data_IF_560062516783
#
_entry.id   IF_560062516783
#
_cell.length_a   1.000
_cell.length_b   1.000
_cell.length_c   1.000
_cell.angle_alpha   90.00
_cell.angle_beta   90.00
_cell.angle_gamma   90.00
#
_symmetry.space_group_name_H-M   'P 1'
#
loop_
_entity.id
_entity.type
_entity.pdbx_description
1 polymer ?
#
# COMPACT_ATOMS: atom_id res chain seq x y z
N UNK A 1 14.39 -10.28 13.43
CA UNK A 1 13.19 -9.35 13.36
C UNK A 1 11.99 -10.01 12.47
N UNK A 2 11.51 -10.35 12.40
CA UNK A 2 10.06 -10.48 11.14
C UNK A 2 9.65 -9.30 10.73
N UNK A 3 10.03 -9.28 9.18
CA UNK A 3 9.46 -8.72 8.42
C UNK A 3 7.95 -9.37 7.96
N UNK A 4 6.62 -7.97 7.81
CA UNK A 4 5.14 -8.68 7.18
C UNK A 4 5.68 -7.06 5.95
N UNK A 5 5.45 -8.49 4.74
CA UNK A 5 4.93 -7.57 3.37
C UNK A 5 3.94 -8.23 3.21
N UNK A 6 3.35 -6.97 2.46
CA UNK A 6 1.86 -7.14 1.68
C UNK A 6 2.12 -5.97 0.34
N UNK A 7 1.33 -6.30 -0.58
CA UNK A 7 1.31 -5.80 -1.96
C UNK A 7 0.04 -6.05 -1.87
N UNK A 8 -0.88 -5.34 -3.15
CA UNK A 8 -2.14 -5.05 -3.48
C UNK A 8 -2.11 -4.68 -5.00
N UNK A 9 -2.11 -5.60 -5.91
CA UNK A 9 -1.91 -5.41 -7.22
C UNK A 9 -3.39 -5.23 -7.58
N UNK A 10 -3.83 -4.32 -8.51
CA UNK A 10 -5.01 -4.05 -9.22
C UNK A 10 -4.40 -3.35 -10.83
N UNK A 11 -5.97 -3.19 -11.39
CA UNK A 11 -5.86 -2.01 -12.73
C UNK A 11 -5.02 -0.63 -12.23
N UNK A 12 -4.92 -0.31 -12.82
CA UNK A 12 -3.86 1.03 -13.08
C UNK A 12 -4.68 1.80 -12.37
N UNK A 13 -3.56 2.37 -10.85
CA UNK A 13 -3.96 3.44 -9.99
C UNK A 13 -4.02 4.62 -10.45
N UNK A 14 -5.18 5.50 -10.66
CA UNK A 14 -4.57 7.08 -11.29
C UNK A 14 -3.48 7.58 -10.56
N UNK A 15 -2.76 8.53 -11.25
CA UNK A 15 -1.06 8.91 -10.82
C UNK A 15 -1.07 9.85 -9.50
N UNK A 16 -2.36 11.22 -9.54
CA UNK A 16 -2.69 11.97 -8.46
C UNK A 16 -3.01 10.77 -7.29
N UNK A 17 -3.65 10.01 -7.03
CA UNK A 17 -3.98 9.21 -6.10
C UNK A 17 -2.59 8.11 -5.32
N UNK A 18 -1.90 7.87 -5.90
CA UNK A 18 -0.73 6.63 -5.57
C UNK A 18 0.00 7.37 -4.42
N UNK A 19 0.72 8.50 -4.24
CA UNK A 19 1.14 9.04 -3.08
C UNK A 19 0.61 9.24 -2.14
N UNK A 20 -0.88 9.75 -1.83
CA UNK A 20 -1.64 9.03 -0.93
C UNK A 20 -1.78 8.06 -0.78
N UNK A 21 -1.93 6.95 -1.53
CA UNK A 21 -2.44 6.10 -1.33
C UNK A 21 -1.76 4.81 -0.14
N UNK A 22 0.07 5.16 -0.99
CA UNK A 22 0.79 4.46 -0.02
C UNK A 22 1.04 4.67 0.81
N UNK A 23 1.18 6.19 1.61
CA UNK A 23 1.41 7.02 2.84
C UNK A 23 0.07 6.27 3.23
N UNK A 24 -1.19 6.15 3.13
CA UNK A 24 -2.29 5.74 3.61
C UNK A 24 -2.08 4.14 4.39
N UNK A 25 -1.60 3.34 3.20
CA UNK A 25 -1.93 2.15 3.39
C UNK A 25 -0.41 1.48 4.92
N UNK A 26 0.87 2.72 4.38
CA UNK A 26 1.76 2.47 5.44
C UNK A 26 1.05 3.17 6.96
N UNK A 27 0.71 3.94 6.52
CA UNK A 27 -0.10 4.48 8.48
C UNK A 27 -0.84 3.48 9.00
N UNK A 28 -1.55 2.80 7.97
CA UNK A 28 -2.53 1.74 8.63
C UNK A 28 -2.04 1.12 8.90
N UNK A 29 -0.87 -0.19 8.40
CA UNK A 29 -0.57 -1.17 8.80
C UNK A 29 -0.07 -0.72 10.32
N UNK A 30 0.95 0.06 9.56
CA UNK A 30 1.81 0.41 11.46
C UNK A 30 0.90 0.66 12.61
N UNK A 31 -0.24 1.85 12.24
CA UNK A 31 -1.23 1.79 13.13
C UNK A 31 -2.14 0.67 13.78
N UNK A 32 -2.56 -0.50 12.79
CA UNK A 32 -3.21 -1.50 13.26
C UNK A 32 -2.20 -2.57 14.18
N UNK A 33 -1.18 -2.87 13.38
CA UNK A 33 -0.36 -3.95 14.32
C UNK A 33 0.08 -3.35 15.17
N UNK A 34 0.17 -1.70 15.84
CA UNK A 34 0.91 -1.17 17.34
C UNK A 34 -0.65 -1.21 18.00
N UNK A 35 -1.91 -1.17 18.11
CA UNK A 35 -2.84 -1.61 18.35
C UNK A 35 -3.44 -2.94 18.53
N UNK A 36 -2.65 -3.90 17.65
CA UNK A 36 -3.18 -5.27 18.39
C UNK A 36 -1.41 -5.73 19.04
N UNK A 37 -0.81 -4.53 19.12
CA UNK A 37 0.63 -5.22 19.97
C UNK A 37 1.48 -5.69 19.68
N UNK A 38 1.43 -5.60 17.75
CA UNK A 38 2.12 -7.16 16.90
C UNK A 38 3.60 -6.20 16.91
N UNK A 39 3.34 -4.46 17.50
CA UNK A 39 4.56 -3.58 16.74
C UNK A 39 4.44 -2.82 18.13
N UNK A 40 5.94 -2.22 18.26
CA UNK A 40 6.86 -2.06 19.15
C UNK A 40 6.62 -0.38 18.74
N UNK A 41 6.07 0.70 18.84
CA UNK A 41 5.86 1.85 18.49
C UNK A 41 7.09 2.76 18.44
N UNK A 42 8.42 2.17 19.17
CA UNK A 42 10.05 2.01 19.00
C UNK A 42 10.17 2.16 17.78
N UNK A 43 9.82 1.27 17.36
CA UNK A 43 10.42 0.58 15.82
C UNK A 43 9.93 1.08 14.45
N UNK A 44 9.37 2.39 14.78
CA UNK A 44 8.32 3.12 13.70
C UNK A 44 9.61 2.82 12.43
N UNK A 45 10.85 2.84 12.52
CA UNK A 45 12.15 3.16 11.61
C UNK A 45 12.13 2.22 10.74
N UNK A 46 10.98 1.32 10.73
CA UNK A 46 11.35 -0.07 9.81
C UNK A 46 10.31 -0.28 8.68
N UNK A 47 9.53 0.88 8.12
CA UNK A 47 8.86 0.94 7.27
C UNK A 47 8.96 1.34 5.72
N UNK A 48 9.24 0.39 4.71
CA UNK A 48 9.47 0.77 3.87
C UNK A 48 7.91 0.40 2.73
N UNK A 49 8.10 1.28 1.45
CA UNK A 49 6.53 1.33 0.81
C UNK A 49 7.08 1.43 -0.88
N UNK A 50 6.48 0.99 -1.73
CA UNK A 50 6.96 1.24 -3.05
C UNK A 50 5.43 1.18 -3.64
N UNK A 51 5.61 2.10 -4.78
CA UNK A 51 4.26 1.91 -5.67
C UNK A 51 4.70 2.22 -7.06
N UNK A 52 3.72 2.21 -8.16
CA UNK A 52 3.44 1.78 -9.46
C UNK A 52 2.10 2.05 -9.81
N UNK A 53 2.03 1.89 -11.11
CA UNK A 53 0.55 2.26 -11.41
C UNK A 53 -0.47 1.14 -11.59
N UNK A 54 0.15 -0.03 -11.37
CA UNK A 54 -0.48 -1.38 -10.95
C UNK A 54 -0.36 -1.87 -9.11
N UNK A 55 0.92 -1.43 -8.76
CA UNK A 55 1.36 -1.97 -7.49
C UNK A 55 1.89 -0.80 -6.33
N UNK A 56 0.99 -1.44 -5.15
CA UNK A 56 1.19 -0.85 -4.37
C UNK A 56 1.70 -1.74 -2.92
N UNK A 57 3.09 -1.89 -2.68
CA UNK A 57 3.50 -2.58 -1.34
C UNK A 57 3.92 -2.00 -0.29
N UNK A 58 4.00 -2.05 0.93
CA UNK A 58 3.95 -1.67 2.41
C UNK A 58 4.64 -3.26 2.59
N UNK A 59 6.06 -2.74 3.59
CA UNK A 59 6.92 -3.64 4.40
C UNK A 59 6.79 -3.18 5.92
N UNK A 60 6.76 -3.54 7.19
CA UNK A 60 6.88 -3.27 8.38
C UNK A 60 7.66 -4.51 9.03
N UNK A 61 9.07 -3.88 9.49
CA UNK A 61 10.12 -4.56 10.13
C UNK A 61 9.50 -4.74 11.42
N UNK A 62 10.05 -5.44 12.09
CA UNK A 62 9.52 -6.02 13.72
C UNK A 62 8.41 -6.31 14.44
N UNK A 63 8.17 -7.03 13.40
CA UNK A 63 6.47 -7.34 13.68
C UNK A 63 6.72 -9.01 14.87
N UNK A 64 5.81 -8.81 15.62
CA UNK A 64 5.87 -9.79 16.64
C UNK A 64 5.18 -11.04 16.27
N UNK A 65 5.64 -12.32 16.36
CA UNK A 65 4.63 -13.48 16.01
C UNK A 65 3.61 -13.84 16.89
N UNK A 66 3.47 -12.68 18.17
CA UNK A 66 2.17 -13.14 19.04
C UNK A 66 2.01 -11.93 19.74
N UNK A 67 0.94 -11.55 20.30
CA UNK A 67 0.85 -10.49 21.74
C UNK A 67 0.98 -10.77 22.54
N UNK A 68 1.06 -10.39 23.41
CA UNK A 68 1.46 -10.69 25.02
C UNK A 68 0.20 -10.62 25.45
N UNK A 69 0.33 -11.75 26.17
CA UNK A 69 -0.83 -12.04 26.90
C UNK A 69 -0.67 -10.96 28.07
N UNK A 70 -2.70 -10.97 27.97
CA UNK A 70 -3.06 -9.66 29.12
C UNK A 70 -3.90 -10.08 30.14
N UNK A 71 -4.10 -9.73 31.48
CA UNK A 71 -5.13 -10.12 32.53
C UNK A 71 -6.25 -9.26 32.05
N UNK A 72 -7.63 -9.54 31.80
CA UNK A 72 -8.79 -8.93 31.45
C UNK A 72 -9.44 -8.98 32.72
N UNK A 73 -9.91 -7.64 33.33
CA UNK A 73 -10.73 -7.57 34.54
C UNK A 73 -12.16 -7.93 34.08
N UNK A 74 -13.14 -9.17 34.28
CA UNK A 74 -14.41 -8.81 34.24
C UNK A 74 -15.10 -8.54 35.01
N UNK A 75 -16.06 -7.62 35.33
CA UNK A 75 -17.03 -7.40 36.65
C UNK A 75 -17.80 -8.53 36.76
N UNK A 76 -18.14 -8.59 37.82
CA UNK A 76 -19.54 -9.39 38.10
C UNK A 76 -20.09 -9.00 39.03
N UNK A 77 -21.29 -10.37 39.48
CA UNK A 77 -22.26 -9.38 40.54
C UNK A 77 -21.73 -8.93 42.12
N UNK A 78 -22.67 -8.33 42.68
CA UNK A 78 -22.52 -7.32 43.68
C UNK A 78 -22.03 -8.49 44.76
N UNK A 79 -21.24 -7.97 46.00
CA UNK A 79 -21.13 -8.67 47.29
C UNK A 79 -22.12 -8.90 47.75
N UNK A 80 -22.58 -10.45 48.36
CA UNK A 80 -23.85 -10.76 48.42
C UNK A 80 -25.52 -10.85 47.58
N UNK A 81 -24.35 -10.97 46.47
CA UNK A 81 -25.68 -10.99 45.47
C UNK A 81 -25.81 -13.36 45.68
N UNK A 82 -27.16 -13.30 45.26
CA UNK A 82 -27.36 -14.92 45.49
C UNK A 82 -26.43 -15.84 44.74
N UNK A 83 -26.33 -16.65 45.16
CA UNK A 83 -25.49 -17.72 44.75
C UNK A 83 -25.06 -18.02 43.23
N UNK A 84 -26.59 -18.81 42.78
CA UNK A 84 -26.64 -18.84 41.93
C UNK A 84 -26.26 -17.57 40.31
N UNK A 85 -26.92 -16.51 41.15
CA UNK A 85 -25.37 -15.14 40.16
C UNK A 85 -23.69 -15.53 40.22
N UNK A 86 -23.42 -15.63 41.28
CA UNK A 86 -22.09 -15.99 41.22
C UNK A 86 -21.32 -17.47 40.60
N UNK A 87 -22.01 -18.30 40.93
CA UNK A 87 -22.11 -19.45 39.75
C UNK A 87 -22.05 -19.59 38.51
N UNK A 88 -23.08 -18.82 38.32
CA UNK A 88 -23.78 -18.09 36.86
C UNK A 88 -21.77 -17.19 36.48
N UNK A 89 -21.47 -16.64 37.10
CA UNK A 89 -20.56 -15.10 36.57
C UNK A 89 -19.47 -16.31 36.56
N UNK A 90 -18.58 -17.12 37.33
CA UNK A 90 -17.70 -18.02 37.48
C UNK A 90 -17.68 -18.89 36.32
N UNK A 91 -18.99 -19.55 35.75
CA UNK A 91 -18.95 -20.53 34.67
C UNK A 91 -18.82 -19.48 33.32
N UNK A 92 -19.31 -18.43 33.32
CA UNK A 92 -19.08 -17.50 32.19
C UNK A 92 -17.68 -17.07 31.83
N UNK A 93 -17.03 -16.96 33.44
CA UNK A 93 -15.54 -15.95 33.13
C UNK A 93 -14.36 -17.60 33.02
N UNK A 94 -14.82 -18.80 33.42
CA UNK A 94 -14.50 -19.73 33.28
C UNK A 94 -13.33 -19.90 34.29
N UNK A 95 -13.81 -19.49 35.54
CA UNK A 95 -13.09 -19.53 36.73
C UNK A 95 -13.66 -20.07 38.35
N UNK A 96 -12.71 -20.37 39.25
CA UNK A 96 -13.06 -20.76 40.27
C UNK A 96 -13.75 -19.60 41.20
N UNK A 97 -14.68 -19.76 42.09
CA UNK A 97 -14.66 -18.89 43.12
C UNK A 97 -14.20 -18.05 43.94
N UNK A 98 -13.10 -18.50 44.43
CA UNK A 98 -12.11 -18.35 44.83
C UNK A 98 -10.93 -17.36 44.42
N UNK A 99 -10.99 -17.96 42.83
CA UNK A 99 -10.12 -16.80 41.90
C UNK A 99 -10.66 -15.26 41.90
N UNK A 100 -12.02 -15.31 42.75
CA UNK A 100 -12.96 -14.07 42.86
C UNK A 100 -12.20 -13.01 43.40
N UNK A 101 -12.08 -11.33 43.19
CA UNK A 101 -11.32 -10.61 43.81
C UNK A 101 -12.51 -9.33 43.68
N UNK A 102 -12.41 -8.93 45.58
CA UNK A 102 -13.82 -7.87 45.80
C UNK A 102 -13.00 -6.81 45.85
N UNK A 103 -13.62 -5.52 44.98
CA UNK A 103 -13.07 -4.54 44.69
C UNK A 103 -14.28 -3.35 44.74
N UNK A 104 -13.89 -2.75 45.92
CA UNK A 104 -14.97 -1.35 45.84
C UNK A 104 -15.07 -0.88 45.18
N UNK A 105 -16.05 0.09 44.33
CA UNK A 105 -16.54 0.91 43.45
C UNK A 105 -17.32 1.84 43.82
N UNK A 106 -17.60 2.98 43.21
CA UNK A 106 -19.02 3.83 43.60
C UNK A 106 -20.12 3.51 43.67
N UNK A 107 -20.58 2.38 43.28
CA UNK A 107 -21.46 2.19 43.67
C UNK A 107 -21.68 0.44 44.31
N UNK A 108 -20.56 0.44 45.46
CA UNK A 108 -20.52 -0.73 46.21
C UNK A 108 -19.41 -2.07 45.91
N UNK A 109 -19.73 -3.09 46.62
CA UNK A 109 -18.45 -3.94 46.48
C UNK A 109 -19.38 -5.31 45.52
N UNK A 110 -18.05 -4.96 44.68
CA UNK A 110 -18.16 -6.39 43.35
C UNK A 110 -17.28 -7.33 43.19
N UNK A 111 -17.55 -8.26 42.95
CA UNK A 111 -16.58 -9.33 42.31
C UNK A 111 -15.90 -8.82 41.34
N UNK A 112 -14.49 -9.53 40.70
CA UNK A 112 -13.88 -9.33 39.93
C UNK A 112 -13.37 -10.53 39.41
N UNK A 113 -13.24 -11.08 38.25
CA UNK A 113 -12.86 -12.11 37.61
C UNK A 113 -11.39 -11.37 36.95
N UNK A 114 -10.36 -12.09 37.44
CA UNK A 114 -8.81 -11.99 36.68
C UNK A 114 -8.77 -12.74 35.68
N UNK A 115 -9.08 -12.52 34.53
CA UNK A 115 -8.86 -13.40 33.32
C UNK A 115 -7.64 -13.31 32.57
N UNK A 116 -6.59 -14.29 32.41
CA UNK A 116 -5.49 -14.25 31.44
C UNK A 116 -6.15 -14.78 30.07
N UNK A 117 -5.97 -13.71 29.40
CA UNK A 117 -6.49 -13.54 28.11
C UNK A 117 -5.06 -14.14 27.26
N UNK A 118 -4.92 -15.10 26.56
CA UNK A 118 -3.45 -15.38 25.68
C UNK A 118 -3.85 -14.55 24.56
N UNK A 119 -2.41 -13.97 24.02
CA UNK A 119 -1.94 -13.61 23.00
C UNK A 119 -2.32 -13.95 21.63
N UNK A 120 -2.96 -13.60 20.85
CA UNK A 120 -3.44 -14.15 19.15
C UNK A 120 -2.20 -13.97 18.09
N UNK A 121 -1.68 -14.80 18.23
CA UNK A 121 -0.88 -15.39 16.79
C UNK A 121 -1.12 -13.91 15.75
N UNK A 122 0.14 -13.73 15.13
CA UNK A 122 0.11 -12.60 13.99
C UNK A 122 -0.40 -13.17 12.64
N UNK A 123 -0.38 -14.52 12.46
CA UNK A 123 -0.73 -15.27 11.72
C UNK A 123 -2.51 -15.88 11.22
N UNK A 124 -2.82 -15.23 12.47
CA UNK A 124 -4.59 -15.52 12.76
C UNK A 124 -4.86 -13.67 12.69
N UNK A 125 -4.06 -12.78 12.72
CA UNK A 125 -4.50 -11.58 12.66
C UNK A 125 -4.25 -10.62 11.12
N UNK A 126 -3.10 -10.91 10.93
CA UNK A 126 -3.33 -10.13 9.62
C UNK A 126 -3.74 -10.34 8.62
N UNK A 127 -4.36 -11.71 7.86
CA UNK A 127 -5.70 -11.82 7.00
C UNK A 127 -7.05 -10.63 7.45
N UNK A 128 -7.10 -10.62 8.81
CA UNK A 128 -8.24 -9.57 9.47
C UNK A 128 -7.83 -8.27 8.79
N UNK A 129 -6.39 -7.65 9.07
CA UNK A 129 -5.61 -6.73 8.77
C UNK A 129 -5.72 -6.42 7.33
N UNK A 130 -5.54 -7.10 6.59
CA UNK A 130 -5.83 -6.89 4.94
C UNK A 130 -7.40 -7.02 4.35
N UNK A 131 -7.82 -7.42 5.22
CA UNK A 131 -9.62 -7.19 5.14
C UNK A 131 -10.16 -6.09 5.24
N UNK A 132 -9.51 -5.40 6.59
CA UNK A 132 -9.29 -4.03 7.29
C UNK A 132 -8.99 -3.42 5.96
N UNK A 133 -7.95 -3.15 5.52
CA UNK A 133 -7.34 -2.29 4.81
C UNK A 133 -7.99 -2.01 3.60
N UNK A 134 -8.53 -3.24 2.60
CA UNK A 134 -9.32 -3.10 1.60
C UNK A 134 -10.67 -2.43 2.04
N UNK A 135 -11.29 -2.89 2.90
CA UNK A 135 -12.52 -2.37 3.37
C UNK A 135 -13.05 -1.09 3.88
N UNK A 136 -12.00 -0.13 4.40
CA UNK A 136 -11.53 1.11 5.32
C UNK A 136 -11.27 1.72 4.28
N UNK A 137 -10.19 1.12 3.07
CA UNK A 137 -9.53 2.62 2.72
C UNK A 137 -9.95 3.45 1.58
N UNK A 138 -9.69 4.23 2.38
CA UNK A 138 -10.28 6.33 1.73
C UNK A 138 -10.13 6.39 0.07
N UNK A 139 -10.13 5.70 -0.37
CA UNK A 139 -10.29 6.33 -1.26
C UNK A 139 -11.13 7.20 -2.16
N UNK A 140 -11.09 8.92 -3.10
CA UNK A 140 -11.90 9.20 -3.50
C UNK A 140 -12.73 9.02 -4.07
N UNK A 141 -12.18 7.81 -4.90
CA UNK A 141 -13.26 7.48 -5.92
C UNK A 141 -12.79 5.64 -5.87
N UNK A 142 -13.93 4.87 -5.72
CA UNK A 142 -14.00 3.64 -6.00
C UNK A 142 -14.97 3.08 -6.77
N UNK A 143 -14.79 1.97 -6.90
CA UNK A 143 -15.74 1.10 -7.85
C UNK A 143 -15.51 -0.40 -7.43
N UNK A 144 -17.01 -1.14 -7.60
CA UNK A 144 -17.57 -2.46 -7.63
C UNK A 144 -16.87 -3.28 -8.76
N UNK A 145 -16.92 -4.14 -8.96
CA UNK A 145 -16.93 -5.07 -9.76
C UNK A 145 -17.10 -6.61 -9.84
N UNK A 146 -17.44 -7.01 -10.91
CA UNK A 146 -18.49 -8.33 -11.07
C UNK A 146 -19.38 -7.93 -9.88
N UNK A 147 -19.37 -9.39 -8.99
CA UNK A 147 -19.96 -9.94 -7.36
C UNK A 147 -19.76 -9.54 -6.38
N UNK A 148 -18.69 -8.43 -6.43
CA UNK A 148 -17.78 -7.78 -5.26
C UNK A 148 -18.84 -7.09 -4.29
N UNK A 149 -18.70 -7.25 -2.97
CA UNK A 149 -19.60 -5.98 -1.74
C UNK A 149 -18.82 -5.08 -1.48
N UNK A 150 -16.82 -5.47 -1.61
CA UNK A 150 -16.16 -4.39 -1.51
C UNK A 150 -15.88 -3.68 -2.59
N UNK A 151 -15.19 -2.37 -2.34
CA UNK A 151 -15.39 -1.43 -3.57
C UNK A 151 -13.53 -1.15 -3.34
N UNK A 152 -12.75 -1.03 -4.52
CA UNK A 152 -11.36 -0.78 -4.63
C UNK A 152 -11.25 0.63 -5.37
N UNK A 153 -10.36 1.23 -5.74
CA UNK A 153 -10.31 2.07 -6.84
C UNK A 153 -9.99 1.51 -8.23
N UNK A 154 -9.64 0.46 -8.29
CA UNK A 154 -9.82 -0.22 -9.47
C UNK A 154 -10.23 -2.23 -9.65
N UNK A 155 -10.13 -2.90 -9.74
CA UNK A 155 -10.62 -4.13 -9.58
C UNK A 155 -9.22 -4.99 -9.26
N UNK A 156 -9.47 -5.16 -8.17
CA UNK A 156 -8.07 -6.18 -7.78
C UNK A 156 -7.48 -7.68 -8.57
N UNK A 157 -6.69 -8.05 -8.49
CA UNK A 157 -6.30 -9.32 -8.66
C UNK A 157 -5.18 -10.06 -8.30
N UNK A 158 -4.49 -9.11 -7.47
CA UNK A 158 -3.43 -10.67 -6.29
C UNK A 158 -3.66 -9.64 -5.18
N UNK A 159 -3.49 -10.02 -4.25
CA UNK A 159 -2.66 -10.17 -2.57
C UNK A 159 -1.47 -10.39 -2.26
N UNK A 160 0.06 -10.39 -2.15
CA UNK A 160 0.57 -10.78 -1.94
C UNK A 160 0.95 -10.68 -0.54
N UNK A 161 0.84 -11.39 0.09
CA UNK A 161 1.39 -11.86 2.11
C UNK A 161 2.55 -12.39 2.33
N UNK A 162 3.51 -11.78 2.59
CA UNK A 162 4.67 -12.21 3.35
C UNK A 162 4.92 -12.30 4.18
N UNK A 163 5.24 -13.36 5.19
CA UNK A 163 5.98 -13.39 7.02
C UNK A 163 6.65 -13.83 6.79
N UNK A 164 8.13 -13.24 7.78
CA UNK A 164 9.19 -13.55 7.54
C UNK A 164 9.64 -14.54 6.47
N UNK A 165 9.87 -14.13 5.28
CA UNK A 165 10.40 -14.36 4.59
C UNK A 165 9.03 -15.94 3.38
N UNK A 166 8.73 -16.07 3.99
CA UNK A 166 7.28 -17.00 4.00
C UNK A 166 5.64 -16.17 3.39
N UNK A 167 5.39 -17.34 2.58
CA UNK A 167 3.86 -17.13 2.14
C UNK A 167 2.59 -17.16 3.31
N UNK A 168 2.11 -16.14 4.08
CA UNK A 168 1.30 -16.35 4.68
C UNK A 168 -0.11 -16.70 4.24
N UNK A 169 -0.83 -17.77 4.42
CA UNK A 169 -1.83 -17.92 3.89
C UNK A 169 -3.20 -17.69 4.60
N UNK A 170 -3.75 -17.40 3.80
CA UNK A 170 -5.51 -16.73 3.95
C UNK A 170 -6.13 -15.85 2.66
N UNK A 171 -6.86 -15.70 2.59
CA UNK A 171 -7.73 -14.97 1.67
C UNK A 171 -8.82 -13.42 1.70
N UNK A 172 -8.70 -12.59 0.88
CA UNK A 172 -9.44 -11.63 0.97
C UNK A 172 -11.11 -11.85 0.61
N UNK A 173 -12.06 -12.20 1.69
CA UNK A 173 -13.41 -12.35 1.31
C UNK A 173 -13.94 -10.85 0.62
N UNK A 174 -14.44 -10.90 -0.85
CA UNK A 174 -14.81 -9.69 -1.40
C UNK A 174 -16.68 -9.86 -1.70
N UNK A 175 -17.14 -10.63 -0.96
CA UNK A 175 -18.70 -11.15 -1.03
C UNK A 175 -18.98 -10.81 -2.24
N UNK A 176 -20.42 -11.83 -2.56
CA UNK A 176 -20.84 -12.10 -3.34
C UNK A 176 -20.54 -13.55 -4.18
N UNK A 177 -19.70 -14.72 -3.31
CA UNK A 177 -19.03 -15.41 -3.81
C UNK A 177 -17.39 -15.39 -4.54
N UNK A 178 -17.21 -13.75 -4.29
CA UNK A 178 -15.98 -13.91 -4.91
C UNK A 178 -14.97 -13.90 -3.36
N UNK A 179 -13.58 -14.68 -3.52
CA UNK A 179 -12.11 -13.95 -3.04
C UNK A 179 -10.80 -14.50 -3.98
N UNK A 180 -10.27 -13.95 -3.23
CA UNK A 180 -8.91 -13.61 -3.87
C UNK A 180 -8.06 -14.22 -2.76
N UNK A 181 -7.31 -15.25 -2.99
CA UNK A 181 -6.50 -16.41 -2.13
C UNK A 181 -5.33 -15.05 -2.24
N UNK A 182 -4.40 -15.28 -0.82
CA UNK A 182 -3.16 -15.15 -0.72
C UNK A 182 -2.06 -15.19 -1.23
N UNK A 183 -0.91 -14.53 -1.68
CA UNK A 183 0.08 -15.74 -2.37
C UNK A 183 1.46 -14.89 -2.26
N UNK A 184 2.32 -15.13 -2.37
CA UNK A 184 4.05 -14.52 -2.53
C UNK A 184 4.40 -14.99 -4.04
N UNK A 185 3.76 -14.35 -5.17
CA UNK A 185 4.50 -14.31 -6.53
C UNK A 185 3.98 -13.55 -7.02
N UNK A 186 5.35 -12.55 -7.61
CA UNK A 186 5.29 -11.34 -7.97
C UNK A 186 5.70 -11.16 -9.27
N UNK A 187 5.09 -10.66 -10.21
CA UNK A 187 5.63 -10.59 -11.73
C UNK A 187 6.24 -9.36 -11.68
N UNK A 188 6.90 -9.40 -13.24
CA UNK A 188 7.54 -7.91 -13.55
C UNK A 188 6.80 -7.78 -15.30
N UNK A 189 6.94 -6.80 -15.91
CA UNK A 189 6.47 -6.05 -16.88
C UNK A 189 5.77 -7.06 -18.00
N UNK A 190 4.24 -6.87 -17.89
CA UNK A 190 3.39 -7.97 -18.51
C UNK A 190 4.19 -8.39 -19.51
N UNK A 191 4.55 -7.26 -20.35
CA UNK A 191 4.96 -7.24 -22.20
C UNK A 191 6.29 -8.56 -22.34
N UNK A 192 7.10 -8.77 -20.85
CA UNK A 192 8.13 -9.03 -21.30
C UNK A 192 8.43 -10.26 -20.40
N UNK A 193 7.56 -9.93 -19.12
CA UNK A 193 7.68 -11.14 -18.22
C UNK A 193 6.64 -11.97 -17.55
N UNK A 194 6.30 -13.15 -18.14
CA UNK A 194 5.07 -13.71 -17.94
C UNK A 194 5.47 -14.14 -16.63
N UNK A 195 6.78 -15.30 -16.18
CA UNK A 195 7.11 -15.81 -15.43
C UNK A 195 7.23 -15.33 -14.15
N UNK A 196 6.03 -16.05 -13.04
CA UNK A 196 6.15 -15.36 -11.80
C UNK A 196 7.55 -15.94 -10.80
N UNK A 197 8.08 -14.80 -9.98
CA UNK A 197 9.22 -15.06 -9.20
C UNK A 197 8.56 -15.18 -7.39
N UNK A 198 9.22 -15.61 -6.80
CA UNK A 198 9.06 -15.86 -5.66
C UNK A 198 9.21 -14.82 -4.24
N UNK A 199 8.09 -14.25 -3.73
CA UNK A 199 8.25 -12.72 -3.12
C UNK A 199 8.71 -13.12 -1.28
N UNK A 200 9.89 -12.72 -1.20
CA UNK A 200 11.03 -13.49 0.13
C UNK A 200 10.94 -12.02 0.98
N UNK A 201 10.75 -11.02 0.54
CA UNK A 201 10.94 -9.39 1.00
C UNK A 201 10.92 -8.47 0.16
N UNK A 202 10.91 -7.20 0.73
CA UNK A 202 10.41 -6.02 0.08
C UNK A 202 12.33 -5.75 -0.71
N UNK A 203 13.53 -6.29 0.20
CA UNK A 203 14.97 -5.55 -0.42
C UNK A 203 14.63 -6.35 -2.21
N UNK A 204 14.47 -7.46 -1.64
CA UNK A 204 14.22 -8.98 -2.82
C UNK A 204 13.42 -8.80 -3.93
N UNK A 205 12.20 -8.14 -3.52
CA UNK A 205 10.94 -7.63 -4.06
C UNK A 205 11.48 -6.77 -5.11
N UNK A 206 12.17 -5.20 -4.58
CA UNK A 206 12.14 -4.17 -5.09
C UNK A 206 13.33 -4.63 -6.47
N UNK A 207 14.22 -4.99 -5.89
CA UNK A 207 15.53 -5.74 -6.73
C UNK A 207 14.98 -6.06 -7.99
N UNK A 208 14.32 -7.69 -7.32
CA UNK A 208 13.69 -8.45 -8.66
C UNK A 208 12.53 -8.06 -9.72
N UNK A 209 11.56 -6.74 -9.08
CA UNK A 209 10.61 -5.74 -9.80
C UNK A 209 11.32 -4.83 -11.38
N UNK A 210 12.96 -4.75 -10.44
CA UNK A 210 13.94 -3.99 -11.22
C UNK A 210 14.18 -4.69 -12.85
N UNK A 211 15.14 -5.71 -11.89
CA UNK A 211 15.50 -7.00 -13.12
C UNK A 211 14.26 -7.13 -13.94
N UNK A 212 13.33 -6.86 -13.86
CA UNK A 212 11.80 -7.65 -14.44
C UNK A 212 11.33 -6.52 -15.13
N UNK A 213 12.07 -5.15 -15.47
CA UNK A 213 11.57 -4.34 -16.12
C UNK A 213 10.11 -3.45 -15.39
N UNK A 214 10.51 -3.48 -14.17
CA UNK A 214 9.65 -2.63 -13.32
C UNK A 214 10.27 -1.77 -12.17
N UNK A 215 9.59 -0.44 -12.26
CA UNK A 215 10.34 0.36 -11.95
C UNK A 215 9.28 0.72 -10.23
N UNK A 216 9.51 0.04 -9.50
CA UNK A 216 8.30 0.22 -8.32
C UNK A 216 8.65 1.31 -7.26
N UNK A 217 9.45 1.94 -7.11
CA UNK A 217 10.24 2.76 -6.27
C UNK A 217 9.91 3.70 -7.08
N UNK A 218 9.26 4.91 -6.23
CA UNK A 218 8.75 6.00 -7.03
C UNK A 218 9.67 7.06 -7.83
N UNK A 219 10.81 7.25 -6.23
CA UNK A 219 11.64 8.53 -6.38
C UNK A 219 12.64 7.47 -7.48
N UNK A 220 13.16 6.65 -7.56
CA UNK A 220 13.79 5.98 -8.52
C UNK A 220 13.38 6.01 -9.89
N UNK A 221 11.84 6.02 -10.10
CA UNK A 221 11.10 6.16 -11.18
C UNK A 221 11.52 7.71 -11.59
N UNK A 222 11.27 8.66 -11.05
CA UNK A 222 11.26 9.74 -11.62
C UNK A 222 12.71 10.09 -11.70
N UNK A 223 13.64 9.83 -11.14
CA UNK A 223 15.02 10.19 -11.21
C UNK A 223 15.30 9.77 -12.76
N UNK A 224 15.21 8.42 -12.49
CA UNK A 224 15.49 7.69 -14.33
C UNK A 224 14.60 8.46 -15.15
N UNK A 225 13.71 9.08 -15.04
CA UNK A 225 13.28 9.91 -16.53
C UNK A 225 13.37 11.25 -16.27
N UNK A 226 13.73 11.86 -15.29
CA UNK A 226 14.22 13.30 -15.13
C UNK A 226 15.59 13.42 -15.88
N UNK A 227 16.60 12.09 -15.52
CA UNK A 227 18.00 11.83 -16.00
C UNK A 227 17.53 11.47 -17.48
N UNK A 228 16.78 10.56 -17.73
CA UNK A 228 16.91 10.44 -19.35
C UNK A 228 16.25 11.74 -20.22
N UNK A 229 15.30 12.45 -20.00
CA UNK A 229 14.77 13.74 -20.35
C UNK A 229 15.58 14.85 -20.60
N UNK A 230 16.82 15.05 -19.60
CA UNK A 230 18.34 15.79 -19.26
C UNK A 230 19.07 15.30 -20.43
N UNK A 231 19.38 14.09 -20.38
CA UNK A 231 20.67 13.95 -21.46
C UNK A 231 20.09 13.74 -22.64
N UNK A 232 19.07 13.85 -22.84
CA UNK A 232 18.22 13.64 -24.46
C UNK A 232 18.22 15.66 -24.51
N UNK A 233 17.95 16.22 -24.24
CA UNK A 233 18.10 17.74 -24.30
C UNK A 233 19.13 17.90 -24.51
N UNK A 234 20.66 17.92 -23.62
CA UNK A 234 21.66 18.07 -23.66
C UNK A 234 22.02 18.01 -25.04
N UNK A 235 21.93 16.19 -25.91
CA UNK A 235 22.26 15.75 -26.78
C UNK A 235 21.89 16.76 -27.96
N UNK A 236 21.02 17.19 -27.96
CA UNK A 236 19.98 18.14 -29.14
C UNK A 236 20.93 19.83 -28.75
N UNK A 237 21.12 20.12 -27.99
CA UNK A 237 21.97 21.29 -27.86
C UNK A 237 20.37 22.43 -26.68
N UNK A 238 20.13 21.60 -26.33
CA UNK A 238 18.23 22.20 -25.89
C UNK A 238 18.17 22.16 -24.30
N UNK A 239 17.95 22.77 -23.59
CA UNK A 239 17.01 22.62 -22.17
C UNK A 239 15.86 22.07 -21.64
N UNK A 240 15.77 21.29 -20.81
CA UNK A 240 14.27 20.31 -20.74
C UNK A 240 13.40 21.61 -19.64
N UNK A 241 12.37 22.20 -20.96
CA UNK A 241 11.31 23.07 -19.59
C UNK A 241 10.74 22.19 -18.41
N UNK A 242 11.52 22.56 -17.25
CA UNK A 242 10.92 21.34 -15.89
C UNK A 242 10.00 21.81 -15.67
N UNK A 243 9.01 20.97 -15.71
CA UNK A 243 7.45 20.41 -14.95
C UNK A 243 7.72 19.75 -13.97
N UNK A 244 7.68 19.89 -12.79
CA UNK A 244 7.51 18.95 -11.69
C UNK A 244 6.59 18.03 -11.54
N UNK A 245 5.36 19.04 -11.97
CA UNK A 245 3.65 18.39 -12.05
C UNK A 245 3.25 17.28 -12.90
N UNK A 246 3.96 17.83 -13.97
CA UNK A 246 4.10 16.82 -14.95
C UNK A 246 4.66 15.55 -15.01
N UNK A 247 6.15 15.57 -14.31
CA UNK A 247 7.15 14.84 -13.83
C UNK A 247 5.90 13.81 -13.00
N UNK A 248 5.86 14.16 -11.61
CA UNK A 248 4.97 13.03 -10.85
C UNK A 248 3.62 12.57 -11.46
N UNK A 249 3.07 13.47 -12.56
CA UNK A 249 2.24 12.56 -13.39
C UNK A 249 2.40 11.40 -14.13
N UNK A 250 3.58 11.36 -14.95
CA UNK A 250 3.93 10.33 -15.82
C UNK A 250 4.72 9.30 -15.32
N UNK A 251 5.29 9.67 -13.95
CA UNK A 251 5.56 8.68 -13.20
C UNK A 251 4.78 7.86 -12.70
N UNK A 252 3.36 8.35 -12.90
CA UNK A 252 2.34 7.46 -12.49
C UNK A 252 1.50 7.17 -13.48
N UNK A 253 2.26 6.82 -14.52
CA UNK A 253 1.14 6.70 -15.48
C UNK A 253 2.17 5.20 -16.26
N UNK A 254 3.91 4.86 -15.93
CA UNK A 254 4.41 3.68 -16.35
C UNK A 254 5.12 3.17 -15.58
N UNK A 255 5.42 1.90 -15.64
CA UNK A 255 6.54 0.88 -14.96
C UNK A 255 7.51 1.14 -15.14
N UNK A 256 7.99 0.84 -16.66
CA UNK A 256 9.00 0.35 -17.03
C UNK A 256 9.13 2.09 -17.93
N UNK A 257 9.96 3.27 -17.57
CA UNK A 257 10.12 4.31 -18.51
C UNK A 257 10.67 4.57 -19.25
N UNK A 258 10.21 4.79 -20.83
CA UNK A 258 11.42 4.74 -21.80
C UNK A 258 10.85 6.46 -22.35
N UNK A 259 11.79 7.28 -22.17
CA UNK A 259 12.15 8.58 -23.06
C UNK A 259 12.40 8.78 -24.05
N UNK A 260 11.44 9.15 -25.04
CA UNK A 260 11.20 9.52 -26.37
C UNK A 260 11.76 10.60 -26.61
N UNK A 261 11.91 11.52 -28.16
CA UNK A 261 12.13 12.41 -28.59
C UNK A 261 11.27 12.65 -29.89
N UNK A 262 10.13 13.64 -29.59
CA UNK A 262 9.85 13.34 -31.00
C UNK A 262 9.85 15.00 -31.96
N UNK A 263 9.54 15.69 -32.61
CA UNK A 263 9.60 16.78 -33.45
C UNK A 263 7.67 17.51 -33.42
N UNK A 264 8.31 18.55 -33.16
CA UNK A 264 6.94 19.17 -34.18
C UNK A 264 7.00 19.71 -35.20
N UNK A 265 5.55 19.49 -35.71
CA UNK A 265 5.88 20.14 -36.99
C UNK A 265 5.55 21.87 -37.30
N UNK A 266 6.30 22.35 -38.48
CA UNK A 266 6.90 23.80 -38.30
C UNK A 266 5.33 24.18 -38.20
N UNK A 267 3.92 24.07 -39.22
CA UNK A 267 3.15 24.35 -39.00
C UNK A 267 2.24 25.11 -37.81
N UNK A 268 2.53 24.27 -36.48
CA UNK A 268 2.28 24.34 -35.56
C UNK A 268 3.43 25.83 -34.92
N UNK A 269 4.77 25.53 -34.90
CA UNK A 269 5.58 26.55 -34.54
C UNK A 269 4.96 28.24 -34.62
N UNK A 270 4.04 28.23 -35.45
CA UNK A 270 3.73 29.85 -35.57
C UNK A 270 2.64 29.63 -34.70
N UNK A 271 2.54 29.15 -33.64
CA UNK A 271 1.86 29.40 -32.36
C UNK A 271 2.52 29.85 -31.25
N UNK A 272 1.70 30.69 -30.50
CA UNK A 272 2.20 31.29 -29.52
C UNK A 272 2.70 30.48 -28.40
N UNK A 273 3.70 30.18 -27.56
CA UNK A 273 4.59 29.38 -26.95
C UNK A 273 3.61 28.97 -25.67
N UNK A 274 3.03 29.83 -25.57
CA UNK A 274 2.07 29.07 -24.00
C UNK A 274 0.71 28.33 -24.55
N UNK A 275 0.43 28.38 -25.94
CA UNK A 275 -0.39 27.28 -26.21
C UNK A 275 0.24 25.90 -27.00
N UNK A 276 1.37 26.10 -27.40
CA UNK A 276 2.19 24.73 -27.48
C UNK A 276 2.30 24.19 -26.19
N UNK A 277 2.90 24.77 -25.19
CA UNK A 277 3.53 23.80 -23.96
C UNK A 277 2.17 23.41 -23.15
N UNK A 278 0.85 24.27 -22.99
CA UNK A 278 -0.38 23.44 -22.49
C UNK A 278 -1.16 22.55 -23.33
N UNK A 279 -1.40 22.78 -24.67
CA UNK A 279 -1.32 21.53 -25.39
C UNK A 279 -0.83 19.92 -25.09
N UNK A 280 0.70 19.97 -25.00
CA UNK A 280 1.37 19.14 -25.01
C UNK A 280 1.42 18.90 -23.60
N UNK A 281 1.42 19.45 -22.56
CA UNK A 281 1.35 19.44 -21.01
C UNK A 281 0.04 18.31 -20.42
N UNK A 282 -0.82 19.27 -21.20
CA UNK A 282 -2.20 18.95 -20.62
C UNK A 282 -2.64 17.94 -21.15
N UNK A 283 -2.84 17.88 -22.55
CA UNK A 283 -3.48 16.44 -23.68
C UNK A 283 -2.80 15.45 -24.10
N UNK A 284 -1.24 15.89 -24.19
CA UNK A 284 -0.09 14.98 -24.66
C UNK A 284 0.84 14.60 -23.32
N UNK A 285 0.81 14.97 -22.07
CA UNK A 285 1.72 14.18 -21.28
C UNK A 285 3.07 14.58 -21.67
N UNK A 286 3.51 15.19 -22.58
CA UNK A 286 4.81 15.63 -23.05
C UNK A 286 5.02 16.58 -22.19
N UNK A 287 6.84 16.83 -22.33
CA UNK A 287 7.85 17.82 -21.44
C UNK A 287 7.95 18.66 -23.18
N UNK A 288 8.61 19.82 -23.10
CA UNK A 288 8.75 20.88 -23.93
C UNK A 288 9.94 20.95 -23.72
N UNK A 289 10.96 21.28 -25.10
CA UNK A 289 12.50 21.56 -25.08
C UNK A 289 12.12 23.04 -25.27
N UNK A 290 13.13 23.78 -24.67
CA UNK A 290 13.72 25.09 -25.00
C UNK A 290 15.22 25.40 -25.11
N UNK A 291 15.32 26.69 -26.29
CA UNK A 291 16.83 26.58 -26.39
C UNK A 291 17.30 27.70 -25.02
N UNK A 292 18.73 28.38 -25.44
CA UNK A 292 19.07 29.19 -24.57
C UNK A 292 18.32 29.72 -24.17
N UNK A 293 17.68 30.89 -24.79
CA UNK A 293 17.03 32.24 -24.79
C UNK A 293 15.35 31.77 -24.25
N UNK A 294 14.91 30.57 -23.78
CA UNK A 294 13.97 30.12 -22.64
C UNK A 294 12.39 30.24 -24.57
N UNK A 295 13.08 29.77 -25.25
CA UNK A 295 12.10 30.16 -26.77
C UNK A 295 11.53 28.38 -26.69
N UNK A 296 10.71 27.94 -27.20
CA UNK A 296 10.23 26.59 -27.51
C UNK A 296 10.54 26.18 -28.66
N UNK A 297 11.44 25.21 -28.47
CA UNK A 297 12.05 24.71 -29.97
C UNK A 297 10.96 23.60 -30.26
N UNK A 298 11.29 23.58 -31.38
CA UNK A 298 10.44 22.66 -32.49
C UNK A 298 10.30 20.28 -31.76
N UNK A 299 10.69 20.26 -30.56
CA UNK A 299 10.89 19.04 -30.26
C UNK A 299 9.95 19.19 -28.78
N UNK A 300 9.54 17.61 -28.57
CA UNK A 300 9.17 17.77 -27.39
C UNK A 300 9.55 15.69 -26.69
N UNK A 301 9.64 15.58 -25.38
CA UNK A 301 9.75 14.36 -24.47
C UNK A 301 8.20 13.94 -24.36
N UNK A 302 8.51 12.07 -24.85
CA UNK A 302 7.55 11.52 -24.53
C UNK A 302 7.73 10.65 -23.68
N UNK A 303 6.68 10.07 -22.72
CA UNK A 303 7.03 8.71 -21.98
C UNK A 303 6.11 8.12 -22.82
N UNK A 304 6.59 6.62 -23.30
CA UNK A 304 6.02 5.67 -24.34
C UNK A 304 5.83 4.30 -23.04
N UNK A 305 4.57 4.28 -23.03
CA UNK A 305 4.13 2.68 -22.30
C UNK A 305 4.99 1.40 -23.61
N UNK A 306 5.81 0.65 -23.36
CA UNK A 306 6.68 -0.17 -24.33
C UNK A 306 5.20 -1.68 -24.85
N UNK A 307 4.35 -1.14 -24.25
CA UNK A 307 2.85 -2.30 -24.69
C UNK A 307 2.04 -1.66 -25.74
N UNK A 308 2.20 -1.02 -26.70
CA UNK A 308 1.63 -0.35 -28.05
C UNK A 308 2.80 -0.91 -29.16
#
# INVERSE_FOLDING_TARGET
MSELFIEVICEEIPARMQKNAIRHMAEFLSSRLSEHGLLDTRSAAGIKSAIGPKHMAVSVSGVRKQQDDRVVEKRGPKVGAPQQAIDGFCKSAGILESQLVIRQTNKGAFYFAEILEKGRHSETLIPELVYNLVAEFPWPKSQRWGTSRLSWVRPLHYINVVLDGALLPGSLDLGGGMSIEFTNAGYGHSAYHNTPFEITGFEQYVNKMRELDVLVDLQERQNFILKNALKIAEQKGLQLRRDDTLLAEVCGLVESPNVLCGSIDDTFMILPDEVLVTSMRVHQKYFALEDENGKIAPYFLSLIHISE
#
